data_IF_023865370254
#
_entry.id   IF_023865370254
#
_cell.length_a   1.000
_cell.length_b   1.000
_cell.length_c   1.000
_cell.angle_alpha   90.00
_cell.angle_beta   90.00
_cell.angle_gamma   90.00
#
_symmetry.space_group_name_H-M   'P 1'
#
loop_
_entity.id
_entity.type
_entity.pdbx_description
1 polymer ?
#
# COMPACT_ATOMS: atom_id res chain seq x y z
N UNK A 1 -1.91 33.87 17.63
CA UNK A 1 -0.94 32.80 18.30
C UNK A 1 -1.98 32.46 19.52
N UNK A 2 -3.35 31.86 19.95
CA UNK A 2 -3.71 31.88 20.78
C UNK A 2 -2.57 29.90 21.16
N UNK A 3 -1.76 30.33 22.59
CA UNK A 3 -1.62 29.18 23.01
C UNK A 3 -2.23 28.23 23.86
N UNK A 4 -2.20 27.11 23.21
CA UNK A 4 -2.91 25.70 23.75
C UNK A 4 -2.11 25.11 24.93
N UNK A 5 -1.57 26.21 26.01
CA UNK A 5 -0.56 25.54 26.75
C UNK A 5 -0.82 24.93 27.95
N UNK A 6 -2.53 24.40 27.50
CA UNK A 6 -3.27 23.60 28.76
C UNK A 6 -4.44 22.88 28.71
N UNK A 7 -4.44 21.97 27.77
CA UNK A 7 -5.77 21.23 27.56
C UNK A 7 -5.55 19.89 28.43
N UNK A 8 -7.01 20.20 29.68
CA UNK A 8 -7.08 19.37 30.49
C UNK A 8 -6.54 17.71 30.65
N UNK A 9 -6.96 17.13 31.44
CA UNK A 9 -6.56 15.26 31.32
C UNK A 9 -7.82 15.04 30.50
N UNK A 10 -9.21 15.70 30.89
CA UNK A 10 -10.33 14.74 30.28
C UNK A 10 -10.33 15.38 28.78
N UNK A 11 -9.79 16.69 28.11
CA UNK A 11 -9.53 17.28 27.08
C UNK A 11 -8.66 16.25 26.19
N UNK A 12 -7.87 16.07 27.31
CA UNK A 12 -7.14 14.59 26.08
C UNK A 12 -7.37 13.52 25.78
N UNK A 13 -8.03 12.92 27.07
CA UNK A 13 -9.03 11.23 26.52
C UNK A 13 -9.77 11.49 25.28
N UNK A 14 -10.36 12.58 25.16
CA UNK A 14 -11.43 13.02 24.11
C UNK A 14 -10.57 13.43 22.72
N UNK A 15 -9.36 13.67 22.78
CA UNK A 15 -8.54 13.67 21.50
C UNK A 15 -8.16 12.20 21.57
N UNK A 16 -7.89 11.05 22.49
CA UNK A 16 -7.68 9.78 22.53
C UNK A 16 -8.49 9.19 21.65
N UNK A 17 -10.03 8.88 21.91
CA UNK A 17 -10.69 8.31 21.69
C UNK A 17 -11.21 9.11 20.18
N UNK A 18 -11.15 10.46 19.51
CA UNK A 18 -11.29 10.85 18.38
C UNK A 18 -10.02 9.89 17.65
N UNK A 19 -9.16 9.76 17.92
CA UNK A 19 -7.49 9.58 17.59
C UNK A 19 -8.14 7.74 17.39
N UNK A 20 -8.57 7.77 18.11
CA UNK A 20 -8.70 5.43 17.94
C UNK A 20 -9.79 5.58 17.08
N UNK A 21 -10.67 6.38 16.95
CA UNK A 21 -12.07 6.45 15.97
C UNK A 21 -11.73 6.45 14.43
N UNK A 22 -10.80 7.42 14.02
CA UNK A 22 -9.92 8.00 13.34
C UNK A 22 -9.09 7.09 12.73
N UNK A 23 -8.17 5.84 13.45
CA UNK A 23 -7.46 5.10 13.06
C UNK A 23 -8.36 3.61 12.64
N UNK A 24 -9.47 3.30 13.29
CA UNK A 24 -10.59 2.45 13.03
C UNK A 24 -11.23 2.63 11.69
N UNK A 25 -11.72 3.69 11.30
CA UNK A 25 -12.25 3.99 10.21
C UNK A 25 -11.17 3.94 9.06
N UNK A 26 -10.09 4.49 9.39
CA UNK A 26 -8.74 4.79 8.28
C UNK A 26 -8.55 3.15 7.99
N UNK A 27 -8.66 2.18 8.64
CA UNK A 27 -8.30 0.84 8.75
C UNK A 27 -9.62 0.15 7.95
N UNK A 28 -10.26 0.54 7.13
CA UNK A 28 -11.82 0.41 6.34
C UNK A 28 -12.00 0.70 5.24
N UNK A 29 -11.64 2.35 5.05
CA UNK A 29 -12.12 2.86 4.42
C UNK A 29 -11.28 2.74 2.94
N UNK A 30 -11.42 3.34 1.93
CA UNK A 30 -10.92 3.33 0.35
C UNK A 30 -9.93 4.72 0.51
N UNK A 31 -8.80 4.56 -0.67
CA UNK A 31 -7.33 5.80 -0.55
C UNK A 31 -8.40 6.79 -1.14
N UNK A 32 -9.85 7.04 -1.76
CA UNK A 32 -10.29 8.22 -2.24
C UNK A 32 -11.07 8.71 -0.94
N UNK A 33 -11.45 8.53 -0.41
CA UNK A 33 -12.13 8.48 0.68
C UNK A 33 -11.10 9.23 1.67
N UNK A 34 -10.22 9.20 1.78
CA UNK A 34 -9.22 9.51 2.31
C UNK A 34 -8.78 10.57 1.76
N UNK A 35 -8.56 10.96 1.09
CA UNK A 35 -8.16 11.99 0.22
C UNK A 35 -8.76 13.54 0.42
N UNK A 36 -10.61 13.17 -0.09
CA UNK A 36 -11.14 14.01 0.58
C UNK A 36 -11.68 14.69 2.09
N UNK A 37 -11.05 13.58 3.14
CA UNK A 37 -11.32 13.93 4.23
C UNK A 37 -9.72 14.95 4.67
N UNK A 38 -8.45 14.56 3.74
CA UNK A 38 -7.02 15.20 3.83
C UNK A 38 -7.64 16.70 3.25
N UNK A 39 -8.51 17.14 2.55
CA UNK A 39 -8.68 17.73 1.98
C UNK A 39 -9.38 19.19 2.92
N UNK A 40 -10.02 18.72 3.49
CA UNK A 40 -10.90 19.37 4.55
C UNK A 40 -9.90 19.67 5.78
N UNK A 41 -9.16 19.14 5.97
CA UNK A 41 -8.29 18.97 7.27
C UNK A 41 -7.93 20.60 7.38
N UNK A 42 -7.60 21.47 6.38
CA UNK A 42 -7.52 22.86 7.08
C UNK A 42 -8.09 24.02 7.63
N UNK A 43 -9.14 23.29 7.15
CA UNK A 43 -10.24 24.05 8.33
C UNK A 43 -10.86 23.55 9.41
N UNK A 44 -10.14 22.63 9.93
CA UNK A 44 -10.50 22.43 11.50
C UNK A 44 -9.68 22.94 12.50
N UNK A 45 -10.21 23.37 13.58
CA UNK A 45 -9.24 24.46 14.67
C UNK A 45 -8.69 23.02 15.08
N UNK A 46 -7.43 23.93 15.71
CA UNK A 46 -6.11 23.49 16.56
C UNK A 46 -6.76 22.88 18.07
N UNK A 47 -6.86 21.79 18.81
CA UNK A 47 -5.88 20.85 18.38
C UNK A 47 -6.11 19.42 17.27
N UNK A 48 -7.51 19.61 16.66
CA UNK A 48 -8.09 18.19 15.86
C UNK A 48 -7.05 18.76 14.58
N UNK A 49 -7.13 19.78 13.76
CA UNK A 49 -6.15 19.78 12.67
C UNK A 49 -4.46 18.99 13.11
N UNK A 50 -4.04 19.53 14.33
CA UNK A 50 -2.92 18.79 14.38
C UNK A 50 -2.80 17.48 14.68
N UNK A 51 -3.56 16.71 15.27
CA UNK A 51 -3.76 15.17 15.72
C UNK A 51 -3.83 14.34 14.39
N UNK A 52 -4.97 15.25 13.50
CA UNK A 52 -4.73 14.38 12.10
C UNK A 52 -3.42 14.53 11.06
N UNK A 53 -2.53 15.71 11.47
CA UNK A 53 -1.06 15.71 10.61
C UNK A 53 -0.42 14.43 10.97
N UNK A 54 -0.38 14.30 12.70
CA UNK A 54 0.43 13.08 12.68
C UNK A 54 -0.10 11.74 12.45
N UNK A 55 -1.68 11.68 12.09
CA UNK A 55 -2.32 10.70 11.67
C UNK A 55 -1.91 10.30 10.12
N UNK A 56 -1.67 11.07 9.67
CA UNK A 56 -1.23 11.52 8.02
C UNK A 56 -0.28 11.15 7.47
N UNK A 57 0.73 11.78 8.42
CA UNK A 57 2.38 11.11 8.30
C UNK A 57 2.42 9.41 8.70
N UNK A 58 1.25 9.08 9.44
CA UNK A 58 1.49 7.24 9.91
C UNK A 58 0.46 7.07 8.56
N UNK A 59 -0.22 7.82 7.92
CA UNK A 59 -1.36 7.24 6.73
C UNK A 59 -0.25 6.48 5.87
N UNK A 60 0.39 7.93 5.00
CA UNK A 60 1.23 8.44 4.10
C UNK A 60 2.90 7.21 4.31
N UNK A 61 3.20 6.86 5.09
CA UNK A 61 4.31 6.17 5.25
C UNK A 61 4.19 4.55 5.31
N UNK A 62 2.57 4.47 5.81
CA UNK A 62 2.24 3.12 5.49
C UNK A 62 1.65 2.47 4.06
N UNK A 63 1.46 3.75 3.53
CA UNK A 63 0.96 3.60 1.90
C UNK A 63 1.90 3.23 1.11
N UNK A 64 3.37 4.29 1.80
CA UNK A 64 4.53 4.22 1.13
C UNK A 64 5.45 2.58 0.87
N UNK A 65 5.59 2.26 2.21
CA UNK A 65 5.33 1.02 2.39
C UNK A 65 4.89 -0.53 2.13
N UNK A 66 3.55 -0.05 1.82
CA UNK A 66 2.67 -1.30 1.14
C UNK A 66 2.64 -1.12 -0.64
N UNK A 67 2.93 -0.27 -0.84
CA UNK A 67 3.14 0.82 -2.58
C UNK A 67 4.48 0.12 -2.49
N UNK A 68 5.61 -0.06 -2.41
CA UNK A 68 6.92 -0.51 -2.48
C UNK A 68 6.69 -2.21 -2.37
N UNK A 69 6.27 -2.29 -1.39
CA UNK A 69 6.45 -4.10 -1.22
C UNK A 69 5.34 -4.65 -2.40
N UNK A 70 4.46 -4.52 -2.48
CA UNK A 70 3.55 -4.42 -3.67
C UNK A 70 4.17 -4.25 -5.27
N UNK A 71 4.75 -2.79 -4.67
CA UNK A 71 5.67 -2.86 -6.45
C UNK A 71 6.80 -3.84 -6.76
N UNK A 72 7.41 -4.45 -6.06
CA UNK A 72 8.87 -4.92 -5.98
C UNK A 72 8.23 -5.92 -5.93
N UNK A 73 7.09 -6.85 -5.69
CA UNK A 73 6.89 -8.47 -5.79
C UNK A 73 6.34 -8.49 -6.98
N UNK A 74 5.53 -7.43 -7.26
CA UNK A 74 5.23 -6.84 -9.15
C UNK A 74 6.13 -7.35 -10.05
N UNK A 75 7.17 -6.45 -9.61
CA UNK A 75 8.14 -6.61 -10.62
C UNK A 75 8.74 -7.88 -10.60
N UNK A 76 9.21 -8.35 -9.51
CA UNK A 76 10.15 -10.03 -9.59
C UNK A 76 9.08 -10.62 -10.18
N UNK A 77 7.85 -10.54 -10.03
CA UNK A 77 6.77 -11.58 -11.00
C UNK A 77 6.95 -11.38 -12.11
N UNK A 78 6.86 -10.02 -12.91
CA UNK A 78 6.91 -9.92 -14.08
C UNK A 78 8.46 -10.19 -14.90
N UNK A 79 9.18 -10.18 -14.07
CA UNK A 79 10.70 -10.05 -14.85
C UNK A 79 10.72 -11.51 -14.47
N UNK A 80 10.46 -12.61 -13.56
CA UNK A 80 10.62 -13.59 -13.56
C UNK A 80 10.07 -14.31 -14.89
N UNK A 81 8.41 -14.02 -14.97
CA UNK A 81 7.47 -14.45 -16.14
C UNK A 81 7.99 -14.00 -17.89
N UNK A 82 8.64 -12.67 -17.94
CA UNK A 82 9.39 -12.27 -19.04
C UNK A 82 11.10 -13.20 -19.39
N UNK A 83 11.78 -13.46 -18.23
CA UNK A 83 12.79 -13.99 -18.36
C UNK A 83 12.01 -15.95 -19.51
N UNK A 84 10.94 -16.18 -18.04
CA UNK A 84 10.60 -17.39 -19.10
C UNK A 84 10.44 -17.40 -20.26
N UNK A 85 9.86 -16.36 -20.30
CA UNK A 85 8.85 -16.41 -21.93
C UNK A 85 10.17 -16.14 -22.87
N UNK A 86 11.43 -15.31 -22.78
CA UNK A 86 12.34 -15.01 -23.09
C UNK A 86 13.05 -16.51 -23.63
N UNK A 87 13.05 -17.39 -22.53
CA UNK A 87 13.67 -18.92 -22.73
C UNK A 87 12.94 -19.44 -23.55
N UNK A 88 11.82 -19.64 -22.96
CA UNK A 88 10.84 -20.85 -24.05
C UNK A 88 10.92 -20.37 -25.53
N UNK A 89 11.19 -18.61 -25.99
CA UNK A 89 10.85 -18.22 -27.17
C UNK A 89 12.68 -19.03 -27.73
N UNK A 90 13.87 -19.17 -27.24
CA UNK A 90 14.96 -19.76 -27.53
C UNK A 90 14.47 -21.09 -27.64
N UNK A 91 13.58 -21.91 -27.34
CA UNK A 91 13.53 -23.25 -27.45
C UNK A 91 13.74 -23.61 -26.45
N UNK A 92 14.19 -23.30 -24.74
CA UNK A 92 14.78 -24.18 -23.77
C UNK A 92 13.70 -24.77 -23.54
N UNK A 93 13.97 -26.23 -22.92
CA UNK A 93 12.65 -26.78 -22.09
C UNK A 93 12.11 -26.56 -21.22
N UNK A 94 10.79 -26.58 -21.02
CA UNK A 94 9.99 -25.86 -19.79
C UNK A 94 10.49 -26.79 -18.07
N UNK A 95 11.20 -27.59 -18.55
CA UNK A 95 11.75 -28.03 -16.48
C UNK A 95 12.99 -27.29 -16.45
N UNK A 96 14.11 -26.69 -17.34
CA UNK A 96 15.02 -25.67 -17.30
C UNK A 96 14.24 -23.94 -16.89
N UNK A 97 13.12 -24.11 -17.52
CA UNK A 97 12.71 -22.32 -17.81
C UNK A 97 12.68 -22.40 -16.15
N UNK A 98 11.46 -23.42 -15.80
CA UNK A 98 10.89 -23.45 -14.18
C UNK A 98 12.16 -23.49 -13.30
N UNK A 99 13.13 -24.25 -13.64
CA UNK A 99 14.70 -24.50 -12.73
C UNK A 99 14.61 -22.70 -12.43
N UNK A 100 15.20 -22.02 -13.82
CA UNK A 100 15.83 -21.07 -13.67
C UNK A 100 14.97 -19.65 -13.56
N UNK A 101 13.68 -20.09 -13.36
CA UNK A 101 12.54 -18.67 -13.24
C UNK A 101 12.02 -19.20 -11.65
N UNK A 102 12.25 -20.14 -11.25
CA UNK A 102 11.52 -20.07 -10.06
C UNK A 102 9.90 -20.87 -10.30
N UNK A 103 9.54 -20.66 -11.50
CA UNK A 103 7.91 -21.14 -11.73
C UNK A 103 8.15 -22.23 -12.14
N UNK A 104 6.57 -22.94 -11.46
CA UNK A 104 6.13 -24.24 -11.70
C UNK A 104 6.06 -24.40 -13.07
N UNK A 105 5.94 -26.08 -13.31
CA UNK A 105 5.83 -26.28 -14.50
C UNK A 105 4.39 -26.09 -15.46
N UNK A 106 3.28 -25.71 -14.68
CA UNK A 106 1.76 -25.09 -14.61
C UNK A 106 1.70 -24.28 -15.16
N UNK A 107 2.39 -23.45 -14.50
CA UNK A 107 2.67 -21.51 -14.93
C UNK A 107 3.64 -21.48 -15.80
N UNK A 108 4.91 -22.18 -16.19
CA UNK A 108 5.12 -22.17 -17.36
C UNK A 108 4.27 -22.82 -18.70
N UNK A 109 3.59 -23.63 -18.67
CA UNK A 109 2.25 -23.84 -19.86
C UNK A 109 1.56 -23.05 -19.87
N UNK A 110 1.11 -22.49 -18.68
CA UNK A 110 -0.07 -21.40 -18.94
C UNK A 110 0.46 -20.12 -19.55
N UNK A 111 1.78 -19.42 -19.47
CA UNK A 111 2.45 -18.61 -20.30
C UNK A 111 2.31 -18.66 -21.69
N UNK A 112 2.28 -19.79 -22.05
CA UNK A 112 2.64 -20.58 -23.30
C UNK A 112 1.56 -20.17 -24.45
N UNK A 113 0.51 -21.13 -23.20
CA UNK A 113 -1.22 -20.50 -24.21
C UNK A 113 -1.53 -19.29 -23.99
N UNK A 114 -1.36 -18.59 -23.51
CA UNK A 114 -1.77 -16.99 -23.23
C UNK A 114 -1.10 -16.02 -24.42
N UNK A 115 -0.08 -16.79 -25.28
CA UNK A 115 0.16 -16.29 -26.11
C UNK A 115 0.58 -16.61 -27.63
N UNK A 116 0.18 -17.95 -27.69
CA UNK A 116 -0.27 -18.79 -28.81
C UNK A 116 -1.70 -18.64 -29.83
N UNK A 117 -2.62 -17.24 -28.90
CA UNK A 117 -3.62 -16.57 -29.89
C UNK A 117 -3.48 -15.34 -30.15
#
# INVERSE_FOLDING_TARGET
MQDCDGLDNHSQQWLDFIQMLIRYVSSTVSEDAMEHLMAERCQLPVPIGETLMTYEECVLARGEAKGEARGEARGEAKKSQQIALNLLKEGAEEAFVGKVTGLSLEQVRELRVTRSD
#
